data_IF_811486593950
#
_entry.id   IF_811486593950
#
_cell.length_a   1.000
_cell.length_b   1.000
_cell.length_c   1.000
_cell.angle_alpha   90.00
_cell.angle_beta   90.00
_cell.angle_gamma   90.00
#
_symmetry.space_group_name_H-M   'P 1'
#
loop_
_entity.id
_entity.type
_entity.pdbx_description
1 polymer ?
#
# COMPACT_ATOMS: atom_id res chain seq x y z
N UNK A 1 -9.40 -36.47 3.01
CA UNK A 1 -8.68 -37.71 2.45
C UNK A 1 -9.96 -39.25 1.83
N UNK A 2 -9.45 -40.04 1.15
CA UNK A 2 -10.42 -40.80 0.53
C UNK A 2 -10.80 -42.21 1.25
N UNK A 3 -11.94 -42.19 1.65
CA UNK A 3 -12.16 -43.59 2.35
C UNK A 3 -11.42 -44.74 1.57
N UNK A 4 -10.77 -45.96 2.51
CA UNK A 4 -9.96 -47.00 2.59
C UNK A 4 -10.95 -47.82 1.27
N UNK A 5 -12.42 -47.76 1.61
CA UNK A 5 -12.89 -48.39 0.32
C UNK A 5 -13.24 -48.24 -1.16
N UNK A 6 -12.57 -46.93 -1.36
CA UNK A 6 -12.34 -46.36 -2.37
C UNK A 6 -11.16 -46.39 -3.23
N UNK A 7 -10.35 -47.12 -2.43
CA UNK A 7 -8.50 -46.80 -2.42
C UNK A 7 -8.47 -48.24 -3.48
N UNK A 8 -9.07 -49.38 -3.19
CA UNK A 8 -8.98 -50.31 -4.25
C UNK A 8 -7.74 -51.27 -4.33
N UNK A 9 -6.65 -50.96 -3.33
CA UNK A 9 -5.66 -52.18 -3.23
C UNK A 9 -4.31 -50.97 -2.65
N UNK A 10 -3.53 -51.68 -2.08
CA UNK A 10 -2.87 -51.39 -0.72
C UNK A 10 -1.65 -50.30 -1.62
N UNK A 11 -0.87 -49.17 -1.00
CA UNK A 11 0.01 -48.45 -1.77
C UNK A 11 -0.90 -47.16 -2.55
N UNK A 12 -2.03 -46.79 -1.92
CA UNK A 12 -2.76 -45.73 -2.16
C UNK A 12 -1.89 -44.25 -2.22
N UNK A 13 -2.15 -43.72 -3.29
CA UNK A 13 -1.46 -42.00 -2.86
C UNK A 13 -2.15 -41.04 -4.45
N UNK A 14 -1.40 -40.41 -4.31
CA UNK A 14 -1.38 -38.81 -5.32
C UNK A 14 -0.45 -38.95 -6.48
N UNK A 15 -1.27 -38.68 -7.82
CA UNK A 15 -0.25 -38.37 -8.85
C UNK A 15 -0.31 -36.85 -8.42
N UNK A 16 0.32 -35.81 -8.71
CA UNK A 16 0.20 -34.27 -8.57
C UNK A 16 0.84 -34.23 -9.77
N UNK A 17 0.19 -33.66 -11.04
CA UNK A 17 1.26 -32.86 -12.13
C UNK A 17 0.68 -31.50 -11.88
N UNK A 18 1.33 -30.70 -12.67
CA UNK A 18 1.53 -29.15 -12.68
C UNK A 18 2.63 -28.69 -13.86
N UNK A 19 1.84 -27.57 -14.67
CA UNK A 19 3.11 -26.80 -15.14
C UNK A 19 2.76 -25.31 -15.78
N UNK A 20 3.97 -24.69 -15.63
CA UNK A 20 3.75 -23.51 -16.19
C UNK A 20 2.75 -23.06 -17.16
N UNK A 21 1.44 -22.22 -17.08
CA UNK A 21 0.44 -21.91 -17.90
C UNK A 21 1.18 -21.79 -19.51
N UNK A 22 0.67 -22.78 -20.33
CA UNK A 22 0.96 -22.57 -21.90
C UNK A 22 1.97 -23.36 -21.99
N UNK A 23 2.72 -24.05 -20.84
CA UNK A 23 3.76 -25.04 -21.85
C UNK A 23 2.94 -26.67 -22.05
N UNK A 24 3.79 -27.40 -22.66
CA UNK A 24 2.93 -28.66 -23.29
C UNK A 24 3.52 -29.72 -22.33
N UNK A 25 5.18 -29.64 -21.33
CA UNK A 25 5.78 -30.42 -20.50
C UNK A 25 5.41 -30.43 -19.11
N UNK A 26 4.27 -31.29 -18.60
CA UNK A 26 4.19 -31.65 -17.10
C UNK A 26 5.50 -31.94 -16.36
N UNK A 27 5.22 -31.41 -15.51
CA UNK A 27 6.21 -31.73 -14.03
C UNK A 27 5.17 -33.16 -13.17
N UNK A 28 5.46 -33.86 -12.71
CA UNK A 28 5.18 -34.79 -12.16
C UNK A 28 5.68 -35.06 -10.69
N UNK A 29 4.82 -36.00 -9.45
CA UNK A 29 5.15 -35.79 -8.18
C UNK A 29 4.30 -36.59 -7.33
N UNK A 30 4.59 -37.75 -7.02
CA UNK A 30 3.96 -38.81 -6.19
C UNK A 30 4.09 -38.26 -4.96
N UNK A 31 2.52 -38.65 -4.20
CA UNK A 31 2.20 -38.11 -2.90
C UNK A 31 1.65 -39.86 -2.20
N UNK A 32 2.63 -39.75 -1.36
CA UNK A 32 2.79 -41.52 -0.69
C UNK A 32 1.96 -41.41 0.36
N UNK A 33 0.89 -40.37 0.97
CA UNK A 33 0.45 -40.80 1.81
C UNK A 33 -1.42 -40.32 1.46
N UNK A 34 -2.42 -41.23 1.76
CA UNK A 34 -3.47 -41.27 1.59
C UNK A 34 -4.31 -40.24 2.52
N UNK A 35 -3.72 -39.96 3.59
CA UNK A 35 -4.09 -38.87 4.47
C UNK A 35 -3.97 -37.28 4.35
N UNK A 36 -2.89 -37.39 3.44
CA UNK A 36 -2.37 -35.71 3.39
C UNK A 36 -2.80 -35.50 1.01
N UNK A 37 -4.03 -34.83 2.08
CA UNK A 37 -4.56 -34.29 0.25
C UNK A 37 -3.80 -32.70 0.19
N UNK A 38 -2.78 -33.03 0.22
CA UNK A 38 -2.68 -31.81 -0.22
C UNK A 38 -0.70 -31.92 -0.57
N UNK A 39 -0.11 -31.14 -1.68
CA UNK A 39 1.20 -31.11 -1.76
C UNK A 39 1.81 -29.69 -1.92
N UNK A 40 2.87 -29.21 -1.42
CA UNK A 40 3.38 -28.33 -1.80
C UNK A 40 5.00 -28.16 -2.77
N UNK A 41 4.44 -27.59 -3.87
CA UNK A 41 5.75 -27.59 -4.89
C UNK A 41 6.38 -26.22 -4.11
N UNK A 42 7.61 -26.83 -3.75
CA UNK A 42 8.90 -25.38 -3.37
C UNK A 42 9.98 -25.75 -4.88
N UNK A 43 9.92 -24.46 -5.32
CA UNK A 43 11.85 -24.68 -6.11
C UNK A 43 11.72 -23.18 -6.61
N UNK A 44 13.01 -22.54 -6.08
CA UNK A 44 13.83 -21.36 -6.47
C UNK A 44 13.47 -20.60 -7.46
N UNK A 45 13.20 -21.12 -8.32
CA UNK A 45 12.84 -20.65 -10.10
C UNK A 45 11.47 -20.17 -9.96
N UNK A 46 10.64 -20.57 -9.44
CA UNK A 46 8.98 -20.25 -9.13
C UNK A 46 9.09 -18.64 -9.30
N UNK A 47 8.60 -18.37 -10.42
CA UNK A 47 7.88 -17.00 -10.39
C UNK A 47 7.03 -16.86 -9.66
N UNK A 48 7.02 -15.71 -8.98
CA UNK A 48 5.96 -15.27 -7.94
C UNK A 48 4.67 -14.74 -8.81
N UNK A 49 3.57 -14.97 -7.93
CA UNK A 49 1.61 -14.96 -8.60
C UNK A 49 1.63 -15.20 -9.96
N UNK A 50 2.41 -16.31 -10.35
CA UNK A 50 2.84 -16.67 -11.76
C UNK A 50 1.47 -18.42 -12.03
N UNK A 51 1.14 -18.06 -12.85
CA UNK A 51 -0.45 -19.06 -13.41
C UNK A 51 0.41 -20.47 -13.88
N UNK A 52 -0.21 -21.59 -13.17
CA UNK A 52 0.07 -23.24 -13.14
C UNK A 52 -0.74 -24.05 -13.84
N UNK A 53 -1.21 -24.45 -14.11
CA UNK A 53 -1.80 -25.63 -14.54
C UNK A 53 -1.72 -26.89 -13.60
N UNK A 54 -2.65 -27.26 -13.32
CA UNK A 54 -2.73 -28.49 -12.28
C UNK A 54 -3.68 -29.20 -12.36
N UNK A 55 -3.50 -30.77 -12.18
CA UNK A 55 -4.54 -31.84 -12.11
C UNK A 55 -3.87 -33.05 -10.97
N UNK A 56 -4.96 -33.84 -10.60
CA UNK A 56 -4.13 -34.39 -9.71
C UNK A 56 -4.87 -35.66 -9.77
N UNK A 57 -4.50 -36.99 -10.52
CA UNK A 57 -4.32 -38.42 -10.18
C UNK A 57 -4.40 -38.82 -8.88
N UNK A 58 -4.80 -40.25 -8.71
CA UNK A 58 -4.59 -41.28 -7.73
C UNK A 58 -3.74 -42.14 -8.58
N UNK A 59 -2.87 -43.47 -7.20
CA UNK A 59 -2.56 -44.22 -7.70
C UNK A 59 -2.84 -45.69 -6.29
N UNK A 60 -2.38 -46.77 -7.13
CA UNK A 60 -2.26 -47.56 -6.21
C UNK A 60 -0.85 -48.38 -6.40
N UNK A 61 -0.55 -50.15 -5.85
CA UNK A 61 0.00 -50.84 -6.45
C UNK A 61 -0.21 -51.51 -7.92
N UNK A 62 -1.77 -51.19 -8.05
CA UNK A 62 -2.45 -52.17 -9.35
C UNK A 62 -2.18 -50.90 -10.64
N UNK A 63 -1.66 -49.56 -10.67
CA UNK A 63 -1.04 -48.49 -11.47
C UNK A 63 -1.94 -47.29 -10.83
N UNK A 64 -1.97 -46.43 -12.15
CA UNK A 64 -2.20 -45.12 -12.22
C UNK A 64 -3.58 -45.11 -12.48
N UNK A 65 -4.70 -44.19 -11.89
CA UNK A 65 -5.69 -43.88 -11.58
C UNK A 65 -6.60 -42.72 -12.60
N UNK A 66 -7.40 -42.60 -12.82
CA UNK A 66 -7.79 -40.87 -13.94
C UNK A 66 -7.19 -39.78 -13.05
N UNK A 67 -6.90 -38.73 -13.64
CA UNK A 67 -6.87 -37.89 -13.52
C UNK A 67 -7.72 -36.85 -13.26
N UNK A 68 -7.93 -35.57 -12.68
CA UNK A 68 -9.06 -34.52 -12.15
C UNK A 68 -8.93 -33.62 -14.01
N UNK A 69 -9.91 -33.06 -13.41
CA UNK A 69 -9.84 -31.91 -15.04
C UNK A 69 -8.66 -30.75 -14.35
N UNK A 70 -8.13 -29.75 -15.84
CA UNK A 70 -6.76 -29.44 -15.29
C UNK A 70 -7.66 -27.91 -14.99
N UNK A 71 -6.74 -27.27 -13.74
CA UNK A 71 -7.38 -25.94 -13.08
C UNK A 71 -6.02 -25.02 -13.37
N UNK A 72 -6.61 -24.09 -13.19
CA UNK A 72 -5.39 -23.33 -13.42
C UNK A 72 -5.50 -22.31 -11.66
N UNK A 73 -3.69 -22.34 -11.39
CA UNK A 73 -3.90 -21.67 -9.99
C UNK A 73 -3.08 -21.14 -10.16
N UNK A 74 -2.37 -19.91 -8.76
CA UNK A 74 -1.67 -19.23 -8.86
C UNK A 74 -0.25 -19.46 -7.85
N UNK A 75 0.88 -19.18 -8.12
CA UNK A 75 2.39 -19.41 -7.44
C UNK A 75 2.19 -18.06 -6.14
N UNK A 76 2.78 -18.27 -4.74
CA UNK A 76 2.36 -17.62 -4.24
C UNK A 76 3.29 -16.03 -4.37
N UNK A 77 2.27 -14.92 -4.13
CA UNK A 77 2.65 -13.63 -3.95
C UNK A 77 4.58 -13.19 -3.30
N UNK A 78 4.77 -12.47 -3.54
CA UNK A 78 6.46 -12.04 -2.94
C UNK A 78 5.99 -10.67 -2.41
N UNK A 79 6.42 -9.76 -1.81
CA UNK A 79 6.11 -8.69 -1.54
C UNK A 79 7.21 -7.52 -2.29
N UNK A 80 5.97 -6.34 -2.52
CA UNK A 80 6.77 -6.05 -3.93
C UNK A 80 8.01 -5.55 -3.45
N UNK A 81 8.90 -5.51 -4.83
CA UNK A 81 10.35 -5.18 -4.41
C UNK A 81 10.81 -3.81 -5.43
N UNK A 82 9.90 -3.19 -5.21
CA UNK A 82 10.14 -1.46 -5.82
C UNK A 82 9.36 -0.58 -4.88
N UNK A 83 9.93 0.87 -4.88
CA UNK A 83 9.18 1.88 -4.33
C UNK A 83 8.64 2.46 -5.40
N UNK A 84 7.41 3.07 -4.78
CA UNK A 84 6.94 4.48 -5.57
C UNK A 84 7.92 5.39 -6.37
N UNK A 85 7.87 5.79 -7.32
CA UNK A 85 8.72 7.08 -7.90
C UNK A 85 8.18 8.26 -7.82
N UNK A 86 8.26 9.85 -7.99
CA UNK A 86 8.02 10.88 -8.23
C UNK A 86 7.49 10.83 -6.88
N UNK A 87 7.49 10.81 -5.62
CA UNK A 87 7.21 11.19 -4.43
C UNK A 87 7.19 12.78 -4.30
N UNK A 88 6.16 13.53 -3.79
CA UNK A 88 6.04 14.48 -3.73
C UNK A 88 5.39 15.30 -2.38
N UNK A 89 5.60 15.85 -1.92
CA UNK A 89 4.99 16.29 -0.78
C UNK A 89 4.75 18.18 -0.51
N UNK A 90 3.25 18.48 -0.78
CA UNK A 90 2.84 19.36 -0.35
C UNK A 90 2.40 19.94 1.05
N UNK A 91 2.68 21.17 1.37
CA UNK A 91 1.51 21.99 2.22
C UNK A 91 0.59 22.56 2.25
N UNK A 92 -0.66 22.57 2.71
CA UNK A 92 -1.99 22.56 1.74
C UNK A 92 -2.61 23.88 3.01
N UNK A 93 -2.25 23.46 4.54
CA UNK A 93 -2.42 24.55 4.87
C UNK A 93 -1.55 24.67 6.52
N UNK A 94 -1.86 25.19 8.02
CA UNK A 94 -1.09 25.04 8.76
C UNK A 94 -1.21 23.73 10.00
N UNK A 95 -1.85 22.64 9.13
CA UNK A 95 -2.41 21.35 9.84
C UNK A 95 -2.53 20.37 8.61
N UNK A 96 -2.87 20.64 7.65
CA UNK A 96 -2.15 19.72 6.93
C UNK A 96 -1.18 19.40 5.57
N UNK A 97 -0.65 18.41 5.28
CA UNK A 97 0.12 18.07 4.08
C UNK A 97 -0.57 17.26 2.91
N UNK A 98 -0.04 17.42 1.45
CA UNK A 98 -0.85 16.33 0.50
C UNK A 98 0.75 15.37 0.16
N UNK A 99 0.30 14.52 0.42
CA UNK A 99 1.84 13.46 -0.03
C UNK A 99 1.09 12.46 -1.28
N UNK A 100 2.14 12.86 -2.71
CA UNK A 100 1.18 12.51 -3.74
C UNK A 100 2.76 11.50 -4.42
N UNK A 101 2.36 10.24 -5.35
CA UNK A 101 3.31 9.60 -5.99
C UNK A 101 3.10 9.17 -7.31
N UNK A 102 3.91 8.42 -8.34
CA UNK A 102 3.43 7.70 -9.32
C UNK A 102 2.89 6.53 -8.74
N UNK A 103 1.96 5.85 -9.42
CA UNK A 103 1.61 4.11 -9.01
C UNK A 103 2.73 3.51 -9.80
N UNK A 104 2.87 2.42 -9.64
CA UNK A 104 3.95 1.43 -9.69
C UNK A 104 3.44 0.61 -11.01
N UNK A 105 3.61 0.15 -12.04
CA UNK A 105 3.35 0.25 -12.91
C UNK A 105 2.92 -1.84 -12.96
N UNK A 106 2.07 -2.08 -12.69
CA UNK A 106 1.23 -3.60 -12.95
C UNK A 106 2.17 -4.83 -13.09
N UNK A 107 3.26 -5.95 -12.83
CA UNK A 107 3.52 -6.66 -13.85
C UNK A 107 2.59 -7.99 -13.00
N UNK A 108 2.07 -8.87 -13.99
CA UNK A 108 1.75 -9.94 -13.47
C UNK A 108 2.97 -10.73 -12.18
N UNK A 109 4.34 -10.87 -12.60
CA UNK A 109 5.05 -11.48 -11.75
C UNK A 109 5.04 -10.84 -10.50
N UNK A 110 4.54 -9.70 -10.40
CA UNK A 110 4.62 -8.91 -8.62
C UNK A 110 3.60 -9.20 -7.80
N UNK A 111 2.74 -9.32 -8.07
CA UNK A 111 1.32 -10.27 -7.57
C UNK A 111 0.01 -8.78 -7.54
N UNK A 112 -0.97 -8.70 -7.05
CA UNK A 112 -1.58 -7.49 -6.84
C UNK A 112 -1.39 -6.55 -6.11
N UNK A 113 -1.05 -5.48 -6.09
CA UNK A 113 -1.18 -4.27 -5.53
C UNK A 113 -2.53 -3.60 -4.86
N UNK A 114 -1.96 -4.24 -3.50
CA UNK A 114 -3.40 -4.10 -2.78
C UNK A 114 -3.75 -2.37 -2.34
N UNK A 115 -2.45 -1.77 -2.08
CA UNK A 115 -2.21 -0.40 -1.88
C UNK A 115 -0.94 0.08 -1.68
N UNK A 116 -0.65 1.68 -1.15
CA UNK A 116 0.15 1.92 -0.78
C UNK A 116 0.11 2.57 1.10
N UNK A 117 1.23 2.41 1.40
CA UNK A 117 1.67 3.11 2.82
C UNK A 117 2.40 4.14 2.52
N UNK A 118 2.16 5.54 3.76
CA UNK A 118 3.02 6.59 3.63
C UNK A 118 2.93 6.62 4.94
N UNK A 119 4.44 6.59 5.71
CA UNK A 119 5.00 6.91 7.03
C UNK A 119 5.55 8.21 7.15
N UNK A 120 5.54 8.77 8.11
CA UNK A 120 5.64 10.39 8.57
C UNK A 120 6.23 10.98 9.60
N UNK A 121 6.45 11.63 9.96
CA UNK A 121 7.20 12.00 11.15
C UNK A 121 7.80 13.35 11.52
N UNK A 122 8.00 14.48 12.42
CA UNK A 122 8.56 15.88 12.73
C UNK A 122 9.85 15.66 12.74
N UNK A 123 10.27 16.42 12.22
CA UNK A 123 11.72 17.17 12.60
C UNK A 123 12.01 16.92 14.46
N UNK A 124 11.32 16.79 14.80
CA UNK A 124 11.61 16.44 16.55
C UNK A 124 11.51 15.24 16.87
N UNK A 125 11.05 14.47 16.15
CA UNK A 125 11.17 13.08 16.04
C UNK A 125 12.03 11.89 15.02
N UNK A 126 12.35 10.96 15.64
CA UNK A 126 13.04 9.91 15.27
C UNK A 126 12.07 9.01 13.90
N UNK A 127 12.36 8.43 12.81
CA UNK A 127 11.93 7.56 12.25
C UNK A 127 11.17 6.45 12.48
N UNK A 128 12.00 5.81 13.49
CA UNK A 128 11.16 4.71 14.27
C UNK A 128 10.05 5.22 14.68
N UNK A 129 9.65 5.97 15.77
CA UNK A 129 8.55 6.39 16.28
C UNK A 129 7.39 7.23 14.73
N UNK A 130 7.48 6.92 13.18
CA UNK A 130 6.72 7.59 12.33
C UNK A 130 5.16 7.22 12.59
N UNK A 131 4.24 8.27 12.43
CA UNK A 131 2.99 7.52 12.12
C UNK A 131 2.63 7.24 10.84
N UNK A 132 1.70 6.05 10.47
CA UNK A 132 1.38 5.59 9.30
C UNK A 132 -0.11 5.50 9.03
N UNK A 133 -0.23 5.92 7.26
CA UNK A 133 -1.60 5.89 6.67
C UNK A 133 -1.50 5.24 5.20
N UNK A 134 -2.80 4.81 4.83
CA UNK A 134 -2.83 3.61 3.84
C UNK A 134 -3.30 4.52 3.26
N UNK A 135 -3.31 4.21 2.15
CA UNK A 135 -4.09 4.46 0.58
C UNK A 135 -4.41 3.40 -0.25
N UNK A 136 -5.86 3.17 -0.48
CA UNK A 136 -6.54 1.64 -0.87
C UNK A 136 -6.55 2.12 -2.56
N UNK A 137 -6.40 1.07 -2.51
CA UNK A 137 -6.32 0.56 -4.05
C UNK A 137 -5.44 0.99 -5.19
N UNK A 138 -5.64 2.05 -5.78
CA UNK A 138 -5.18 2.33 -7.21
C UNK A 138 -4.60 4.16 -6.38
N UNK A 139 -5.07 4.50 -5.58
CA UNK A 139 -4.51 5.82 -4.87
C UNK A 139 -3.53 6.14 -4.85
N UNK A 140 -3.23 7.49 -5.94
CA UNK A 140 -1.54 7.87 -5.61
C UNK A 140 -1.26 9.09 -5.07
N UNK A 141 -2.21 9.73 -4.35
CA UNK A 141 -1.98 10.62 -3.15
C UNK A 141 -2.74 10.46 -1.68
N UNK A 142 -2.28 11.24 -0.64
CA UNK A 142 -2.90 11.09 0.44
C UNK A 142 -2.85 12.35 1.00
N UNK A 143 -3.75 12.83 1.81
CA UNK A 143 -3.98 13.59 2.83
C UNK A 143 -3.70 13.39 4.59
N UNK A 144 -2.79 14.36 4.85
CA UNK A 144 -2.06 13.96 6.19
C UNK A 144 -2.96 15.33 7.16
N UNK A 145 -3.93 14.87 7.89
CA UNK A 145 -4.72 16.23 8.74
C UNK A 145 -3.77 15.96 10.25
N UNK A 146 -4.12 16.97 10.87
CA UNK A 146 -3.87 17.13 12.56
C UNK A 146 -2.22 17.41 12.61
N UNK A 147 -2.00 17.77 11.99
CA UNK A 147 -0.18 18.40 12.36
C UNK A 147 0.10 19.79 12.69
N UNK A 148 0.96 19.89 13.05
CA UNK A 148 1.64 21.04 14.22
C UNK A 148 2.05 21.83 13.10
N UNK A 149 1.19 23.40 13.50
CA UNK A 149 1.79 24.35 12.20
C UNK A 149 3.10 24.71 12.42
N UNK A 150 4.09 25.41 11.40
CA UNK A 150 5.10 25.58 11.21
C UNK A 150 6.28 25.08 11.69
N UNK A 151 6.00 23.38 11.49
CA UNK A 151 6.45 22.37 11.38
C UNK A 151 7.40 21.55 10.08
N UNK A 152 8.43 21.36 10.06
CA UNK A 152 9.01 20.27 8.92
C UNK A 152 8.44 18.84 9.05
N UNK A 153 7.76 18.32 8.37
CA UNK A 153 7.42 16.91 7.96
C UNK A 153 8.33 16.36 7.20
N UNK A 154 8.22 14.82 7.43
CA UNK A 154 9.18 13.77 6.51
C UNK A 154 8.30 12.77 6.50
N UNK A 155 8.18 12.63 5.01
CA UNK A 155 7.21 11.38 4.56
C UNK A 155 8.30 10.30 3.68
N UNK A 156 7.48 9.35 3.41
CA UNK A 156 8.34 7.98 2.80
C UNK A 156 6.63 7.18 1.98
N UNK A 157 7.10 6.92 1.10
CA UNK A 157 5.92 6.25 0.81
C UNK A 157 6.45 4.86 0.38
N UNK A 158 6.12 3.31 0.70
CA UNK A 158 5.85 2.31 -0.13
C UNK A 158 4.60 1.84 -0.47
N UNK A 159 4.39 0.22 -1.34
CA UNK A 159 3.65 -0.36 -1.73
C UNK A 159 3.49 -1.53 -1.11
N UNK A 160 2.21 -2.23 -0.46
CA UNK A 160 2.41 -3.86 -0.11
C UNK A 160 1.21 -4.42 -1.08
N UNK A 161 1.24 -5.86 -1.00
CA UNK A 161 0.09 -6.44 -1.16
C UNK A 161 0.07 -7.81 -0.24
N UNK A 162 -0.61 -8.56 -0.70
CA UNK A 162 -1.26 -10.03 0.33
C UNK A 162 0.04 -10.46 1.02
N UNK A 163 1.04 -10.43 0.03
CA UNK A 163 3.07 -11.24 1.07
C UNK A 163 3.52 -10.49 2.16
N UNK A 164 3.17 -9.30 1.73
CA UNK A 164 3.60 -7.92 2.52
C UNK A 164 4.12 -6.42 2.17
N UNK A 165 5.07 -5.84 2.79
CA UNK A 165 5.12 -4.38 2.07
C UNK A 165 6.26 -4.26 2.08
N UNK A 166 7.02 -3.26 0.87
CA UNK A 166 7.56 -3.35 0.29
C UNK A 166 8.93 -2.20 0.55
N UNK A 167 10.25 -1.78 0.04
CA UNK A 167 10.52 -0.59 0.29
C UNK A 167 10.07 0.63 0.21
N UNK A 168 10.52 1.42 1.21
CA UNK A 168 10.33 2.72 1.15
C UNK A 168 10.75 3.34 0.04
N UNK A 169 10.41 4.76 -0.65
CA UNK A 169 10.86 5.79 -1.27
C UNK A 169 12.09 6.39 0.02
N UNK A 170 12.81 7.43 -1.41
CA UNK A 170 13.34 8.23 -0.73
C UNK A 170 12.32 9.18 0.31
N UNK A 171 13.19 9.24 1.37
CA UNK A 171 12.10 10.72 1.90
C UNK A 171 11.95 12.03 1.37
N UNK A 172 10.79 12.98 1.65
CA UNK A 172 10.74 14.50 1.38
C UNK A 172 10.19 14.30 2.51
N UNK A 173 10.16 16.52 2.08
CA UNK A 173 9.74 16.76 3.58
C UNK A 173 9.05 18.46 2.42
N UNK A 174 7.90 18.84 3.64
CA UNK A 174 7.62 19.89 3.13
C UNK A 174 7.46 20.38 4.97
N UNK A 175 7.40 22.39 5.21
CA UNK A 175 6.37 22.95 6.29
C UNK A 175 5.22 23.06 6.11
N UNK A 176 4.79 22.97 7.34
CA UNK A 176 3.25 22.84 7.62
C UNK A 176 3.35 24.74 7.66
N UNK A 177 2.21 24.91 6.92
CA UNK A 177 2.05 26.64 7.03
C UNK A 177 2.24 27.07 8.39
N UNK A 178 2.29 28.59 8.69
CA UNK A 178 2.16 29.23 10.01
C UNK A 178 0.33 29.16 10.30
N UNK A 179 0.21 29.28 11.07
CA UNK A 179 -1.38 29.49 11.59
C UNK A 179 -1.71 31.44 10.91
N UNK A 180 -3.28 31.62 10.81
CA UNK A 180 -3.73 32.79 10.82
C UNK A 180 -3.24 33.78 11.93
N UNK A 181 -3.30 34.75 11.59
CA UNK A 181 -3.27 36.06 12.68
C UNK A 181 -4.92 35.67 13.62
N UNK A 182 -4.42 35.24 14.88
CA UNK A 182 -5.64 35.45 16.03
C UNK A 182 -6.12 36.49 16.58
N UNK A 183 -5.42 37.73 16.78
CA UNK A 183 -5.80 38.90 17.08
C UNK A 183 -6.98 39.54 16.11
N UNK A 184 -8.05 40.07 16.80
CA UNK A 184 -8.79 41.30 15.83
C UNK A 184 -7.72 41.90 15.34
N UNK A 185 -8.55 43.40 14.67
CA UNK A 185 -7.88 44.59 14.63
C UNK A 185 -7.92 45.52 16.17
N UNK A 186 -7.33 46.25 16.35
CA UNK A 186 -7.49 46.68 17.50
C UNK A 186 -8.58 48.48 16.96
N UNK A 187 -8.39 49.47 17.96
CA UNK A 187 -9.52 50.93 18.06
C UNK A 187 -10.16 50.77 16.96
N UNK A 188 -10.84 49.94 16.60
CA UNK A 188 -11.83 50.22 15.69
C UNK A 188 -12.80 51.60 15.89
N UNK A 189 -12.80 52.87 15.53
CA UNK A 189 -13.00 53.78 15.02
C UNK A 189 -13.88 54.49 13.89
N UNK A 190 -15.13 54.97 14.10
CA UNK A 190 -15.71 55.27 12.81
C UNK A 190 -15.57 56.91 13.14
N UNK A 191 -16.27 57.44 11.69
CA UNK A 191 -17.13 58.56 11.43
C UNK A 191 -17.59 58.90 10.05
N UNK A 192 -18.68 59.57 10.47
CA UNK A 192 -19.82 59.64 9.52
C UNK A 192 -19.75 61.42 9.29
N UNK A 193 -19.43 61.78 7.89
CA UNK A 193 -19.78 62.49 7.08
C UNK A 193 -21.14 62.88 6.16
N UNK A 194 -21.67 63.51 5.69
CA UNK A 194 -22.95 63.87 4.93
C UNK A 194 -23.15 62.76 3.93
N UNK A 195 -22.50 61.63 3.39
CA UNK A 195 -22.95 60.84 2.12
C UNK A 195 -21.64 59.67 2.59
N UNK A 196 -20.79 59.20 4.02
CA UNK A 196 -19.65 58.54 3.38
C UNK A 196 -19.75 57.86 5.27
N UNK A 197 -19.37 56.74 5.47
CA UNK A 197 -18.95 56.22 6.80
C UNK A 197 -17.51 56.01 6.36
N UNK A 198 -16.61 56.60 7.61
CA UNK A 198 -15.12 56.23 7.45
C UNK A 198 -14.67 55.44 8.54
N UNK A 199 -14.05 53.98 8.09
CA UNK A 199 -13.38 53.07 9.12
C UNK A 199 -12.40 53.19 9.40
N UNK A 200 -12.10 53.40 10.64
CA UNK A 200 -10.46 53.22 11.04
C UNK A 200 -9.94 51.96 12.01
N UNK A 201 -8.81 51.37 11.91
CA UNK A 201 -8.11 50.33 12.66
C UNK A 201 -7.24 50.61 13.03
N UNK A 202 -6.40 49.59 14.20
CA UNK A 202 -5.07 49.58 14.27
C UNK A 202 -4.71 48.27 13.33
N UNK A 203 -3.57 48.45 12.75
CA UNK A 203 -3.07 47.60 11.82
C UNK A 203 -2.65 45.78 13.08
N UNK A 204 -3.32 44.91 12.67
CA UNK A 204 -3.30 43.37 13.31
C UNK A 204 -1.54 43.06 13.36
N UNK A 205 -0.61 43.08 14.07
CA UNK A 205 0.89 42.34 13.88
C UNK A 205 1.09 41.30 14.42
N UNK A 206 0.95 40.37 13.10
CA UNK A 206 1.17 38.93 13.43
C UNK A 206 2.02 38.51 14.49
N UNK A 207 1.92 37.64 15.13
CA UNK A 207 2.65 36.75 16.05
C UNK A 207 4.18 35.56 14.75
N UNK A 208 5.13 35.68 15.75
CA UNK A 208 6.39 35.63 14.95
C UNK A 208 5.88 34.00 14.36
N UNK A 209 4.73 33.16 15.17
CA UNK A 209 4.18 31.57 14.76
C UNK A 209 3.10 32.26 13.70
N UNK A 210 2.27 32.62 13.64
CA UNK A 210 1.14 32.94 12.85
C UNK A 210 2.31 33.87 11.14
N UNK A 211 1.03 33.88 10.26
CA UNK A 211 1.28 34.22 8.94
C UNK A 211 1.02 35.63 8.91
N UNK A 212 1.70 36.03 7.72
CA UNK A 212 1.68 37.54 7.78
C UNK A 212 0.48 38.21 7.35
N UNK A 213 -0.11 39.07 7.84
CA UNK A 213 -1.70 39.72 7.08
C UNK A 213 -1.51 40.74 5.90
N UNK A 214 -1.92 39.83 4.80
CA UNK A 214 -2.53 40.08 3.50
C UNK A 214 -3.20 41.43 3.48
N UNK A 215 -4.38 41.31 4.10
CA UNK A 215 -5.44 42.11 3.98
C UNK A 215 -6.68 42.32 5.07
N UNK A 216 -7.54 43.17 5.18
CA UNK A 216 -8.76 43.21 6.03
C UNK A 216 -9.75 43.11 4.81
N UNK A 217 -11.15 42.12 5.62
CA UNK A 217 -12.56 41.96 4.94
C UNK A 217 -13.60 42.38 5.95
#
# INVERSE_FOLDING_TARGET
>A
PIPEELQNGEGFGYVVAFRPFGTTTWIQTVVTSPDTPRYVFRNESILPFSPYEVKVGVYNNKGEGPFSSITTVFSAEEEPTVAPSGVSVTSLSSSVIEVSWKAIPWKMSSGRLLGYEVRYWNNGGKEESSNRVKAAGNETSIRITGLKSNLAYYTAVRAYNSAGAGPFSATVNATTKKTPPSQPPGNVVWNVTDSRVILNWEEVRAMENESEVTGYK
#
